data_IF_968287654620
#
_entry.id   IF_968287654620
#
_cell.length_a   1.000
_cell.length_b   1.000
_cell.length_c   1.000
_cell.angle_alpha   90.00
_cell.angle_beta   90.00
_cell.angle_gamma   90.00
#
_symmetry.space_group_name_H-M   'P 1'
#
loop_
_entity.id
_entity.type
_entity.pdbx_description
1 polymer ?
#
# COMPACT_ATOMS: atom_id res chain seq x y z
N UNK A 1 14.89 -3.37 -25.07
CA UNK A 1 13.87 -4.14 -24.16
C UNK A 1 14.75 -5.03 -22.94
N UNK A 2 16.12 -5.18 -22.99
CA UNK A 2 16.95 -5.55 -21.90
C UNK A 2 17.14 -3.93 -20.51
N UNK A 3 16.96 -2.82 -21.79
CA UNK A 3 17.00 -1.45 -21.08
C UNK A 3 15.66 -1.15 -19.57
N UNK A 4 14.31 -1.98 -20.29
CA UNK A 4 13.59 -2.28 -19.49
C UNK A 4 13.46 -2.41 -18.50
N UNK A 5 14.12 -3.80 -18.45
CA UNK A 5 14.30 -4.32 -17.05
C UNK A 5 15.22 -3.91 -16.23
N UNK A 6 16.67 -3.28 -16.75
CA UNK A 6 17.21 -2.57 -15.94
C UNK A 6 16.90 -1.34 -15.28
N UNK A 7 15.96 -1.04 -16.03
CA UNK A 7 14.88 0.36 -15.46
C UNK A 7 14.24 0.39 -13.95
N UNK A 8 13.81 -1.40 -14.14
CA UNK A 8 12.60 -1.50 -13.39
C UNK A 8 12.81 -2.49 -12.28
N UNK A 9 13.96 -3.38 -12.38
CA UNK A 9 14.74 -4.63 -12.11
C UNK A 9 15.17 -3.28 -10.50
N UNK A 10 14.63 -3.45 -9.06
CA UNK A 10 14.87 -3.06 -7.84
C UNK A 10 14.38 -1.59 -7.83
N UNK A 11 13.18 -1.06 -8.56
CA UNK A 11 12.05 -0.38 -8.07
C UNK A 11 10.65 -1.13 -8.30
N UNK A 12 10.96 -2.00 -7.61
CA UNK A 12 9.38 -2.87 -7.93
C UNK A 12 8.55 -1.74 -6.61
N UNK A 13 8.80 -1.01 -6.27
CA UNK A 13 7.90 -0.57 -4.94
C UNK A 13 7.07 0.92 -5.79
N UNK A 14 7.37 0.80 -7.21
CA UNK A 14 6.45 2.08 -7.96
C UNK A 14 5.19 1.84 -8.48
N UNK A 15 4.62 2.51 -8.93
CA UNK A 15 3.48 2.39 -10.21
C UNK A 15 4.47 3.19 -11.80
N UNK A 16 3.84 2.64 -12.90
CA UNK A 16 4.69 3.26 -13.68
C UNK A 16 3.67 3.45 -14.67
N UNK A 17 3.53 4.41 -15.18
CA UNK A 17 2.74 4.26 -16.78
C UNK A 17 3.50 3.80 -17.72
N UNK A 18 2.81 2.57 -18.80
CA UNK A 18 3.61 2.03 -19.09
C UNK A 18 4.59 2.29 -20.28
N UNK A 19 4.39 4.05 -20.69
CA UNK A 19 4.96 4.47 -21.54
C UNK A 19 6.71 5.14 -21.11
N UNK A 20 6.75 5.19 -19.93
CA UNK A 20 8.07 5.68 -18.87
C UNK A 20 8.61 4.60 -19.16
N UNK A 21 8.95 3.29 -19.19
CA UNK A 21 9.93 2.59 -19.25
C UNK A 21 10.03 2.51 -20.86
N UNK A 22 9.22 2.45 -21.29
CA UNK A 22 9.35 2.78 -22.91
C UNK A 22 10.21 3.51 -23.37
N UNK A 23 10.31 5.05 -22.46
CA UNK A 23 11.10 5.56 -22.80
C UNK A 23 12.68 5.38 -22.91
N UNK A 24 13.00 4.56 -21.80
CA UNK A 24 14.39 3.73 -21.55
C UNK A 24 14.83 2.85 -22.67
N UNK A 25 13.89 2.71 -23.87
CA UNK A 25 14.62 1.94 -24.74
C UNK A 25 14.91 2.79 -25.92
N UNK A 26 16.04 2.55 -26.28
CA UNK A 26 17.43 3.11 -27.72
C UNK A 26 16.60 2.85 -28.75
N UNK A 27 16.19 3.59 -29.81
CA UNK A 27 15.69 3.07 -31.05
C UNK A 27 14.51 2.93 -31.34
N UNK A 28 13.56 2.28 -31.97
CA UNK A 28 12.22 1.71 -32.48
C UNK A 28 11.74 1.01 -30.98
N UNK A 29 10.62 2.08 -30.61
CA UNK A 29 9.36 1.62 -29.82
C UNK A 29 8.52 0.38 -29.46
N UNK A 30 8.90 -0.33 -28.95
CA UNK A 30 7.46 -1.34 -29.14
C UNK A 30 6.18 -0.67 -28.96
N UNK A 31 5.06 -1.56 -29.09
CA UNK A 31 3.71 -0.82 -28.64
C UNK A 31 3.44 -1.53 -27.76
N UNK A 32 2.61 -0.91 -26.77
CA UNK A 32 2.70 -1.23 -25.54
C UNK A 32 2.14 -2.56 -25.63
N UNK A 33 0.95 -3.38 -26.27
CA UNK A 33 0.50 -4.97 -26.19
C UNK A 33 1.99 -5.81 -26.10
N UNK A 34 2.79 -5.79 -26.93
CA UNK A 34 4.29 -6.43 -26.46
C UNK A 34 4.96 -6.09 -25.53
N UNK A 35 5.47 -5.38 -24.97
CA UNK A 35 5.90 -4.77 -23.45
C UNK A 35 4.58 -5.68 -22.71
N UNK A 36 3.46 -5.39 -22.81
CA UNK A 36 2.62 -6.09 -21.60
C UNK A 36 2.86 -7.51 -21.49
N UNK A 37 2.90 -8.34 -22.48
CA UNK A 37 2.99 -9.71 -22.84
C UNK A 37 4.89 -10.19 -22.55
N UNK A 38 5.59 -9.29 -22.97
CA UNK A 38 7.01 -10.18 -22.35
C UNK A 38 7.18 -9.76 -20.93
N UNK A 39 6.97 -8.77 -20.47
CA UNK A 39 6.74 -8.17 -18.74
C UNK A 39 6.30 -9.36 -17.85
N UNK A 40 4.87 -9.71 -18.49
CA UNK A 40 4.26 -11.03 -18.08
C UNK A 40 4.73 -12.48 -18.10
N UNK A 41 5.93 -12.44 -19.65
CA UNK A 41 6.95 -13.49 -19.59
C UNK A 41 7.62 -13.79 -18.48
N UNK A 42 8.57 -12.23 -18.35
CA UNK A 42 9.70 -12.44 -17.53
C UNK A 42 9.18 -12.04 -15.90
N UNK A 43 8.26 -11.60 -15.60
CA UNK A 43 8.22 -11.27 -14.18
C UNK A 43 6.52 -12.25 -13.77
N UNK A 44 6.20 -12.56 -14.48
CA UNK A 44 4.58 -13.83 -14.26
C UNK A 44 3.98 -13.33 -13.95
N UNK A 45 3.05 -13.72 -12.77
CA UNK A 45 1.86 -13.53 -11.55
C UNK A 45 2.68 -11.86 -10.55
N UNK A 46 3.34 -11.57 -10.65
CA UNK A 46 4.19 -10.42 -10.18
C UNK A 46 3.82 -9.16 -10.51
N UNK A 47 3.24 -8.84 -11.77
CA UNK A 47 3.05 -7.58 -12.36
C UNK A 47 1.76 -8.03 -12.75
N UNK A 48 0.88 -6.43 -12.40
CA UNK A 48 -0.23 -6.69 -13.14
C UNK A 48 -0.13 -5.15 -13.57
N UNK A 49 -1.43 -5.06 -14.28
CA UNK A 49 -1.53 -4.33 -15.53
C UNK A 49 -2.81 -3.15 -15.23
N UNK A 50 -2.93 -2.03 -14.71
CA UNK A 50 -4.77 -1.79 -14.76
C UNK A 50 -4.51 -0.26 -15.72
N UNK A 51 -5.88 0.35 -16.05
CA UNK A 51 -6.46 1.61 -16.45
C UNK A 51 -6.59 2.46 -15.69
N UNK A 52 -6.04 3.68 -15.23
CA UNK A 52 -6.50 4.59 -14.88
C UNK A 52 -6.68 5.64 -15.58
N UNK A 53 -7.29 6.39 -15.21
CA UNK A 53 -8.13 7.62 -15.84
C UNK A 53 -8.06 7.90 -17.39
N UNK A 54 -9.09 7.84 -18.57
CA UNK A 54 -8.73 8.34 -19.88
C UNK A 54 -7.92 7.15 -20.90
N UNK A 55 -7.19 5.77 -19.88
CA UNK A 55 -6.95 4.63 -21.64
C UNK A 55 -5.44 5.03 -20.60
N UNK A 56 -4.95 5.90 -19.87
CA UNK A 56 -3.31 5.41 -19.53
C UNK A 56 -3.08 3.98 -18.68
N UNK A 57 -2.14 3.08 -19.52
CA UNK A 57 -1.87 1.73 -19.09
C UNK A 57 -1.13 2.02 -17.94
N UNK A 58 -0.81 1.51 -17.02
CA UNK A 58 0.19 1.92 -15.66
C UNK A 58 0.14 0.33 -15.16
N UNK A 59 1.66 0.01 -15.26
CA UNK A 59 2.34 -1.52 -14.37
C UNK A 59 2.83 -1.53 -12.61
N UNK A 60 1.70 -2.36 -12.41
CA UNK A 60 2.40 -2.30 -10.94
C UNK A 60 3.15 -3.63 -10.49
N UNK A 61 3.96 -4.19 -9.49
CA UNK A 61 4.28 -5.32 -9.05
C UNK A 61 3.75 -5.61 -8.24
N UNK A 62 3.15 -6.72 -7.52
CA UNK A 62 2.17 -7.33 -6.65
C UNK A 62 2.81 -7.42 -5.49
N UNK A 63 3.92 -7.85 -5.26
CA UNK A 63 4.57 -7.89 -3.89
C UNK A 63 5.47 -6.64 -3.09
N UNK A 64 5.91 -5.43 -4.25
CA UNK A 64 5.95 -4.54 -3.89
C UNK A 64 5.53 -3.66 -2.29
N UNK A 65 4.35 -3.17 -2.31
CA UNK A 65 4.07 -3.24 -0.95
C UNK A 65 4.11 -4.34 0.05
N UNK A 66 3.50 -5.41 -0.07
CA UNK A 66 3.96 -6.67 0.59
C UNK A 66 5.70 -6.34 1.03
N UNK A 67 6.77 -6.37 0.11
CA UNK A 67 7.66 -6.26 0.36
C UNK A 67 8.41 -4.86 1.09
N UNK A 68 8.00 -4.14 0.66
CA UNK A 68 8.03 -2.72 1.52
C UNK A 68 7.65 -2.85 2.64
N UNK A 69 6.29 -3.40 3.27
CA UNK A 69 5.43 -3.35 4.43
C UNK A 69 6.65 -4.63 5.08
N UNK A 70 6.83 -5.72 5.09
CA UNK A 70 7.63 -6.70 5.27
C UNK A 70 9.12 -5.93 5.84
N UNK A 71 9.90 -5.05 4.87
CA UNK A 71 11.31 -5.04 4.51
C UNK A 71 11.08 -3.85 5.81
N UNK A 72 10.20 -2.81 5.56
CA UNK A 72 10.06 -1.80 6.69
C UNK A 72 9.98 -2.65 8.55
N UNK A 73 9.32 -3.71 8.25
CA UNK A 73 8.78 -4.01 9.73
C UNK A 73 9.90 -5.19 10.23
N UNK A 74 10.84 -5.91 9.04
CA UNK A 74 11.45 -6.38 10.21
C UNK A 74 12.39 -5.77 9.65
N UNK A 75 13.58 -4.85 9.08
CA UNK A 75 14.73 -4.39 9.25
C UNK A 75 14.43 -2.88 10.55
N UNK A 76 13.55 -2.95 10.73
CA UNK A 76 12.77 -1.94 11.92
C UNK A 76 13.00 -2.40 13.52
N UNK A 77 12.32 -3.90 13.37
CA UNK A 77 12.58 -4.74 14.14
C UNK A 77 14.32 -4.43 15.50
N UNK A 78 13.56 -3.99 16.36
CA UNK A 78 14.40 -3.66 18.05
C UNK A 78 14.99 -5.15 18.18
N UNK A 79 16.32 -5.57 18.67
CA UNK A 79 16.87 -6.55 19.32
C UNK A 79 16.67 -6.47 20.79
N UNK A 80 16.47 -5.32 21.28
CA UNK A 80 15.76 -4.92 22.66
C UNK A 80 14.51 -5.25 22.63
N UNK A 81 14.25 -6.24 23.62
CA UNK A 81 12.75 -7.01 23.88
C UNK A 81 11.80 -5.09 24.30
N UNK A 82 12.18 -4.62 24.95
CA UNK A 82 11.69 -3.18 25.67
C UNK A 82 11.85 -2.03 24.63
N UNK A 83 12.53 -1.82 23.93
CA UNK A 83 12.27 -1.25 22.70
C UNK A 83 11.93 -1.86 21.93
N UNK A 84 11.35 -2.50 21.31
CA UNK A 84 10.41 -3.77 20.70
C UNK A 84 9.16 -3.21 21.16
N UNK A 85 8.93 -3.62 21.79
CA UNK A 85 7.24 -3.58 22.20
C UNK A 85 6.63 -2.01 22.37
N UNK A 86 7.51 -1.04 22.28
CA UNK A 86 7.38 -0.08 22.67
C UNK A 86 7.19 0.59 20.92
N UNK A 87 8.02 0.13 20.03
CA UNK A 87 8.10 0.50 18.82
C UNK A 87 6.62 -0.13 18.05
N UNK A 88 5.91 -1.72 18.79
CA UNK A 88 4.89 -1.89 18.21
C UNK A 88 3.69 -1.35 17.97
N UNK A 89 3.76 -0.69 19.83
CA UNK A 89 2.56 0.12 20.37
C UNK A 89 2.46 1.54 19.78
N UNK A 90 3.70 1.96 19.45
CA UNK A 90 3.64 3.67 18.46
C UNK A 90 3.31 2.87 16.68
N UNK A 91 3.47 2.28 16.33
CA UNK A 91 3.07 1.46 15.32
C UNK A 91 1.47 1.47 15.10
N UNK A 92 0.84 0.42 16.15
CA UNK A 92 -0.12 0.55 16.49
C UNK A 92 -1.25 1.32 16.40
N UNK A 93 -0.68 2.59 17.36
CA UNK A 93 -1.15 3.83 17.33
C UNK A 93 -0.90 4.84 16.20
N UNK A 94 -0.19 4.63 15.28
CA UNK A 94 -0.17 5.47 13.72
C UNK A 94 -1.08 4.96 13.03
N UNK A 95 -1.63 3.57 13.12
CA UNK A 95 -2.53 2.77 12.04
C UNK A 95 -3.83 3.28 12.46
N UNK A 96 -4.17 3.42 13.85
CA UNK A 96 -5.22 3.90 14.19
C UNK A 96 -5.22 5.36 13.80
N UNK A 97 -4.77 6.25 13.78
CA UNK A 97 -4.62 7.56 13.55
C UNK A 97 -4.78 7.58 12.36
N UNK A 98 -3.92 7.08 11.32
CA UNK A 98 -4.36 7.19 9.71
C UNK A 98 -5.79 6.20 9.83
N UNK A 99 -6.10 5.72 10.02
CA UNK A 99 -7.45 5.12 9.89
C UNK A 99 -8.62 6.00 9.88
N UNK A 100 -8.10 6.73 11.49
CA UNK A 100 -9.37 8.12 11.61
C UNK A 100 -8.98 9.35 10.27
N UNK A 101 -7.93 9.55 10.03
CA UNK A 101 -7.43 10.36 8.94
C UNK A 101 -8.28 10.05 7.72
N UNK A 102 -7.98 8.82 6.95
CA UNK A 102 -8.37 8.38 5.82
C UNK A 102 -10.54 8.35 5.75
N UNK A 103 -11.01 8.26 6.93
CA UNK A 103 -11.97 8.45 7.10
C UNK A 103 -12.20 9.51 6.05
N UNK A 104 -12.49 9.87 4.55
CA UNK A 104 -13.31 11.09 4.09
C UNK A 104 -14.99 11.46 4.87
N UNK A 105 -14.82 12.66 5.20
CA UNK A 105 -15.85 12.86 5.76
C UNK A 105 -16.50 13.35 3.92
N UNK A 106 -17.45 12.64 3.54
CA UNK A 106 -18.73 12.54 2.97
C UNK A 106 -18.78 14.42 2.40
N UNK A 107 -18.04 14.90 1.28
CA UNK A 107 -17.60 16.28 1.36
C UNK A 107 -19.17 16.93 0.49
N UNK A 108 -19.68 15.77 0.03
CA UNK A 108 -20.98 16.48 -0.77
C UNK A 108 -22.28 17.23 0.03
N UNK A 109 -21.88 16.92 1.89
CA UNK A 109 -22.72 17.89 2.64
C UNK A 109 -22.08 17.70 4.06
N UNK A 110 -21.94 18.97 4.47
CA UNK A 110 -21.60 19.13 5.54
C UNK A 110 -22.21 18.55 6.70
N UNK A 111 -22.18 17.82 7.77
CA UNK A 111 -23.02 16.96 8.77
C UNK A 111 -23.24 18.26 9.76
N UNK A 112 -24.63 18.15 10.12
CA UNK A 112 -24.87 19.21 10.99
C UNK A 112 -24.18 18.31 12.66
N UNK A 113 -23.94 19.55 13.03
CA UNK A 113 -23.17 19.56 14.70
C UNK A 113 -23.28 18.24 15.34
N UNK A 114 -24.78 18.11 15.18
CA UNK A 114 -25.27 16.98 16.27
C UNK A 114 -25.13 15.33 15.61
N UNK A 115 -23.95 15.44 14.63
CA UNK A 115 -23.93 13.98 13.87
C UNK A 115 -22.78 13.36 13.25
N UNK A 116 -22.07 14.89 13.49
CA UNK A 116 -20.40 14.19 12.55
C UNK A 116 -19.66 13.32 13.46
N UNK A 117 -20.03 12.88 15.25
CA UNK A 117 -19.20 11.64 15.26
C UNK A 117 -20.01 10.75 14.78
N UNK A 118 -21.24 10.11 14.01
CA UNK A 118 -21.89 8.79 14.06
C UNK A 118 -21.25 7.99 13.30
N UNK A 119 -20.57 8.54 12.16
CA UNK A 119 -19.94 7.60 11.07
C UNK A 119 -18.65 7.26 11.46
N UNK A 120 -18.09 8.57 12.27
CA UNK A 120 -16.83 8.48 13.02
C UNK A 120 -16.74 7.07 14.19
N UNK A 121 -18.24 7.23 15.10
CA UNK A 121 -17.79 5.74 15.53
C UNK A 121 -17.86 4.31 14.40
N UNK A 122 -18.60 3.69 14.22
CA UNK A 122 -18.78 2.92 13.40
C UNK A 122 -17.28 2.07 13.04
N UNK A 123 -16.32 2.59 12.13
CA UNK A 123 -15.35 1.99 11.65
C UNK A 123 -14.18 2.42 12.35
N UNK A 124 -13.51 3.61 13.35
CA UNK A 124 -12.70 3.58 14.17
C UNK A 124 -12.58 2.76 15.52
N UNK A 125 -14.61 2.82 16.19
CA UNK A 125 -14.73 1.81 16.91
C UNK A 125 -14.24 -0.18 16.61
N UNK A 126 -14.32 -0.36 15.14
CA UNK A 126 -14.09 -1.75 15.17
C UNK A 126 -12.48 -1.78 15.40
N UNK A 127 -11.42 -0.86 15.03
CA UNK A 127 -9.84 -1.76 14.95
C UNK A 127 -9.73 -1.28 16.39
N UNK A 128 -9.99 -0.14 17.39
CA UNK A 128 -9.63 0.06 18.41
C UNK A 128 -10.46 -0.54 19.38
N UNK A 129 -11.89 -1.15 18.63
CA UNK A 129 -12.42 -2.30 19.93
C UNK A 129 -11.81 -3.67 19.94
N UNK A 130 -11.04 -3.97 18.45
CA UNK A 130 -10.02 -4.99 18.34
C UNK A 130 -9.10 -5.29 19.61
N UNK A 131 -8.44 -3.80 19.82
CA UNK A 131 -7.39 -3.69 20.69
C UNK A 131 -8.03 -4.05 21.98
N UNK A 132 -9.09 -2.83 22.27
CA UNK A 132 -9.50 -3.18 24.17
C UNK A 132 -10.02 -4.44 24.08
N UNK A 133 -10.24 -5.11 23.08
CA UNK A 133 -10.68 -6.74 23.54
C UNK A 133 -9.69 -7.67 23.83
N UNK A 134 -8.03 -7.34 22.92
CA UNK A 134 -7.31 -8.10 23.02
C UNK A 134 -6.78 -7.50 24.25
N UNK A 135 -6.93 -6.21 25.03
CA UNK A 135 -6.89 -5.92 26.35
C UNK A 135 -7.14 -6.45 27.62
N UNK A 136 -8.71 -7.08 27.05
CA UNK A 136 -9.25 -7.58 28.46
C UNK A 136 -8.95 -8.99 28.28
N UNK A 137 -8.74 -9.38 27.33
CA UNK A 137 -8.30 -10.90 27.82
C UNK A 137 -7.21 -11.55 29.11
N UNK A 138 -7.37 -10.56 30.16
CA UNK A 138 -6.33 -11.17 31.26
C UNK A 138 -7.41 -10.46 32.48
N UNK A 139 -8.19 -11.27 32.69
CA UNK A 139 -8.78 -11.81 34.15
C UNK A 139 -8.81 -12.90 34.34
N UNK A 140 -8.82 -14.23 34.25
CA UNK A 140 -9.22 -15.41 34.33
C UNK A 140 -8.08 -16.67 34.21
N UNK A 141 -7.37 -15.98 35.43
CA UNK A 141 -7.05 -17.79 36.15
C UNK A 141 -7.13 -17.56 37.46
#
# INVERSE_FOLDING_TARGET
MLEIYSYLDGKDDFQYPVDEPMEQISGEKPISATIRQEMKEKYGDRVFFSTVRTRKTVVSFHDASEKILNDIWYNSKSSNEKIERERIARTAGAILLEGMKLMAYGTAVFPPSDNFWRDFEEMVLHTLRVLMDSLSVKKGE
#
